data_IF_185810953970
#
_entry.id   IF_185810953970
#
_cell.length_a   1.000
_cell.length_b   1.000
_cell.length_c   1.000
_cell.angle_alpha   90.00
_cell.angle_beta   90.00
_cell.angle_gamma   90.00
#
_symmetry.space_group_name_H-M   'P 1'
#
loop_
_entity.id
_entity.type
_entity.pdbx_description
1 polymer ?
#
# COMPACT_ATOMS: atom_id res chain seq x y z
N UNK A 1 -64.61 -33.37 -24.24
CA UNK A 1 -63.75 -34.57 -23.30
C UNK A 1 -61.95 -35.14 -23.62
N UNK A 2 -61.58 -33.60 -23.75
CA UNK A 2 -60.50 -33.61 -24.42
C UNK A 2 -59.29 -32.30 -23.81
N UNK A 3 -59.82 -31.80 -23.00
CA UNK A 3 -59.31 -30.35 -22.81
C UNK A 3 -58.91 -30.26 -21.55
N UNK A 4 -59.25 -31.10 -20.38
CA UNK A 4 -58.86 -31.05 -18.73
C UNK A 4 -57.58 -31.65 -18.34
N UNK A 5 -56.44 -32.29 -19.78
CA UNK A 5 -55.18 -33.09 -19.24
C UNK A 5 -53.93 -32.51 -19.94
N UNK A 6 -54.20 -31.59 -19.58
CA UNK A 6 -52.86 -30.36 -20.14
C UNK A 6 -52.19 -29.51 -19.37
N UNK A 7 -53.44 -29.56 -17.95
CA UNK A 7 -52.99 -28.64 -17.10
C UNK A 7 -52.08 -29.06 -15.81
N UNK A 8 -52.19 -30.76 -15.97
CA UNK A 8 -51.27 -31.15 -14.50
C UNK A 8 -49.96 -31.40 -15.18
N UNK A 9 -49.64 -31.53 -16.11
CA UNK A 9 -47.78 -31.76 -16.35
C UNK A 9 -47.02 -30.31 -16.55
N UNK A 10 -47.81 -29.28 -16.24
CA UNK A 10 -46.57 -27.96 -16.10
C UNK A 10 -46.69 -27.57 -14.49
N UNK A 11 -46.80 -28.54 -13.19
CA UNK A 11 -47.33 -27.76 -12.08
C UNK A 11 -45.51 -29.12 -11.74
N UNK A 12 -44.96 -29.64 -12.14
CA UNK A 12 -43.97 -30.42 -11.62
C UNK A 12 -42.40 -30.36 -12.00
N UNK A 13 -42.34 -29.21 -12.73
CA UNK A 13 -40.84 -29.04 -13.29
C UNK A 13 -40.76 -27.55 -12.49
N UNK A 14 -41.32 -27.32 -11.26
CA UNK A 14 -40.86 -25.85 -10.77
C UNK A 14 -40.25 -26.52 -8.90
N UNK A 15 -39.70 -27.68 -9.20
CA UNK A 15 -39.02 -27.62 -7.70
C UNK A 15 -37.67 -27.30 -8.15
N UNK A 16 -37.18 -26.24 -7.72
CA UNK A 16 -35.74 -25.60 -8.01
C UNK A 16 -34.78 -26.19 -7.95
N UNK A 17 -33.64 -26.67 -8.40
CA UNK A 17 -32.28 -27.17 -8.17
C UNK A 17 -31.92 -25.41 -7.75
N UNK A 18 -32.49 -25.57 -5.60
CA UNK A 18 -31.42 -24.80 -5.37
C UNK A 18 -30.06 -25.04 -5.29
N UNK A 19 -29.06 -24.95 -6.18
CA UNK A 19 -27.80 -25.34 -6.02
C UNK A 19 -27.75 -24.59 -4.93
N UNK A 20 -27.29 -25.11 -3.99
CA UNK A 20 -26.43 -24.12 -2.65
C UNK A 20 -25.29 -24.68 -3.58
N UNK A 21 -24.70 -23.51 -3.85
CA UNK A 21 -23.13 -23.21 -3.99
C UNK A 21 -22.91 -23.87 -2.90
N UNK A 22 -22.38 -24.88 -2.41
CA UNK A 22 -21.35 -25.58 -1.41
C UNK A 22 -20.08 -24.18 -1.64
N UNK A 23 -20.14 -23.20 -1.04
CA UNK A 23 -19.13 -22.20 -0.75
C UNK A 23 -17.79 -23.63 -0.44
N UNK A 24 -17.03 -23.95 -1.57
CA UNK A 24 -16.07 -24.90 -1.39
C UNK A 24 -14.43 -23.95 -0.21
N UNK A 25 -15.17 -23.98 1.00
CA UNK A 25 -14.20 -23.11 1.97
C UNK A 25 -12.48 -23.93 1.65
N UNK A 26 -12.05 -22.74 1.26
CA UNK A 26 -10.14 -23.28 1.44
C UNK A 26 -10.08 -23.86 2.39
N UNK A 27 -9.26 -24.64 2.39
CA UNK A 27 -8.42 -26.05 3.02
C UNK A 27 -7.84 -25.46 4.48
N UNK A 28 -7.50 -23.75 4.49
CA UNK A 28 -6.28 -23.23 5.15
C UNK A 28 -6.86 -22.68 6.31
N UNK A 29 -6.49 -23.22 7.28
CA UNK A 29 -7.10 -23.24 9.15
C UNK A 29 -6.50 -21.59 9.36
N UNK A 30 -5.23 -20.97 9.12
CA UNK A 30 -4.76 -19.94 9.05
C UNK A 30 -5.30 -18.76 8.21
N UNK A 31 -6.50 -19.05 7.73
CA UNK A 31 -7.06 -17.89 6.52
C UNK A 31 -8.52 -17.54 7.32
N UNK A 32 -9.17 -16.96 8.08
CA UNK A 32 -10.28 -16.63 8.49
C UNK A 32 -10.95 -15.68 7.72
N UNK A 33 -12.91 -15.93 7.67
CA UNK A 33 -13.41 -15.35 6.83
C UNK A 33 -13.50 -13.40 6.97
N UNK A 34 -13.00 -13.13 8.18
CA UNK A 34 -13.43 -11.96 8.67
C UNK A 34 -11.75 -11.55 7.91
N UNK A 35 -11.08 -12.01 7.42
CA UNK A 35 -9.67 -11.22 7.50
C UNK A 35 -9.98 -10.74 5.94
N UNK A 36 -9.47 -9.69 5.90
CA UNK A 36 -9.92 -8.52 4.77
C UNK A 36 -9.05 -9.33 3.13
N UNK A 37 -7.75 -9.89 3.17
CA UNK A 37 -7.65 -10.83 2.39
C UNK A 37 -8.30 -12.31 1.56
N UNK A 38 -9.61 -12.57 2.79
CA UNK A 38 -10.15 -13.35 2.18
C UNK A 38 -10.50 -14.39 1.23
N UNK A 39 -11.21 -13.65 0.94
CA UNK A 39 -11.85 -13.27 -0.74
C UNK A 39 -11.50 -13.71 -1.58
N UNK A 40 -9.51 -12.67 -1.28
CA UNK A 40 -8.74 -12.97 -2.71
C UNK A 40 -8.03 -13.80 -2.42
N UNK A 41 -7.76 -14.44 -1.25
CA UNK A 41 -6.96 -15.89 -1.35
C UNK A 41 -8.13 -16.88 -1.88
N UNK A 42 -9.13 -17.24 -1.40
CA UNK A 42 -10.61 -18.16 -1.99
C UNK A 42 -10.42 -18.23 -3.50
N UNK A 43 -10.23 -16.64 -4.20
CA UNK A 43 -10.52 -16.68 -5.32
C UNK A 43 -9.30 -16.82 -6.24
N UNK A 44 -7.83 -16.77 -5.95
CA UNK A 44 -6.65 -16.99 -6.42
C UNK A 44 -6.11 -18.74 -6.33
N UNK A 45 -6.94 -18.84 -4.70
CA UNK A 45 -6.45 -20.40 -4.63
C UNK A 45 -8.09 -21.42 -5.65
N UNK A 46 -8.82 -21.28 -6.15
CA UNK A 46 -9.76 -21.98 -6.88
C UNK A 46 -9.50 -21.89 -8.10
N UNK A 47 -8.95 -20.66 -8.91
CA UNK A 47 -7.75 -20.71 -9.81
C UNK A 47 -6.85 -21.31 -10.20
N UNK A 48 -5.89 -22.09 -9.54
CA UNK A 48 -5.00 -22.40 -8.78
C UNK A 48 -3.33 -22.07 -9.04
N UNK A 49 -3.65 -20.30 -8.77
CA UNK A 49 -2.51 -19.53 -8.85
C UNK A 49 -1.73 -19.60 -7.70
N UNK A 50 -2.65 -19.49 -6.25
CA UNK A 50 -1.81 -19.64 -5.19
C UNK A 50 -2.20 -21.02 -4.11
N UNK A 51 -1.53 -21.45 -4.21
CA UNK A 51 -1.26 -22.89 -3.33
C UNK A 51 -0.86 -22.19 -1.52
N UNK A 52 -0.97 -23.02 -0.54
CA UNK A 52 -0.68 -23.31 0.53
C UNK A 52 0.36 -23.72 0.84
N UNK A 53 1.06 -23.06 1.76
CA UNK A 53 2.46 -24.02 2.30
C UNK A 53 2.68 -25.35 2.64
N UNK A 54 1.42 -25.99 3.00
CA UNK A 54 1.16 -27.23 3.07
C UNK A 54 -0.52 -26.75 2.64
N UNK A 55 -0.89 -28.97 3.25
CA UNK A 55 -2.41 -28.91 2.96
C UNK A 55 -3.23 -28.02 3.86
N UNK A 56 -3.15 -27.48 4.98
CA UNK A 56 -3.54 -26.94 5.84
C UNK A 56 -3.81 -25.63 6.32
N UNK A 57 -2.25 -24.91 5.35
CA UNK A 57 -1.75 -23.38 6.26
C UNK A 57 -1.37 -22.85 4.75
N UNK A 58 -1.81 -21.61 4.49
CA UNK A 58 -1.64 -20.54 3.79
C UNK A 58 -0.06 -19.47 3.97
N UNK A 59 -0.63 -19.33 5.11
CA UNK A 59 0.49 -18.57 5.67
C UNK A 59 0.76 -17.07 5.28
N UNK A 60 -0.35 -16.38 5.45
CA UNK A 60 -0.97 -14.88 4.98
C UNK A 60 0.64 -13.98 5.26
N UNK A 61 1.08 -14.21 6.00
CA UNK A 61 2.10 -13.30 6.13
C UNK A 61 3.56 -13.53 6.05
N UNK A 62 3.98 -14.75 5.42
CA UNK A 62 5.26 -15.77 4.61
C UNK A 62 4.85 -14.46 3.49
N UNK A 63 6.31 -14.68 3.29
CA UNK A 63 7.51 -13.75 2.12
C UNK A 63 6.80 -14.42 0.99
N UNK A 64 6.39 -13.77 0.09
CA UNK A 64 7.03 -13.77 -1.39
C UNK A 64 8.11 -14.23 -2.04
N UNK A 65 8.82 -15.44 -2.69
CA UNK A 65 10.10 -15.59 -2.95
C UNK A 65 10.27 -15.06 -4.66
N UNK A 66 11.01 -14.42 -5.05
CA UNK A 66 11.42 -14.20 -6.79
C UNK A 66 10.65 -14.98 -7.82
N UNK A 67 11.13 -16.53 -7.31
CA UNK A 67 10.55 -17.70 -8.10
C UNK A 67 9.10 -18.03 -8.12
N UNK A 68 8.46 -17.52 -6.91
CA UNK A 68 7.04 -17.73 -6.92
C UNK A 68 6.39 -16.27 -7.45
N UNK A 69 7.01 -15.74 -7.52
CA UNK A 69 6.45 -13.91 -7.97
C UNK A 69 6.47 -14.39 -9.28
N UNK A 70 7.59 -14.84 -10.12
CA UNK A 70 7.83 -15.07 -11.80
C UNK A 70 6.75 -16.40 -12.19
N UNK A 71 6.65 -17.27 -11.21
CA UNK A 71 5.42 -18.20 -11.79
C UNK A 71 4.15 -17.87 -11.40
N UNK A 72 3.69 -16.60 -10.78
CA UNK A 72 2.59 -16.29 -10.83
C UNK A 72 2.21 -15.22 -11.95
N UNK A 73 3.59 -14.65 -12.59
CA UNK A 73 3.23 -13.66 -13.62
C UNK A 73 3.28 -14.76 -14.87
N UNK A 74 3.53 -15.74 -14.85
CA UNK A 74 3.77 -16.39 -16.33
C UNK A 74 2.30 -17.06 -16.34
N UNK A 75 2.01 -17.92 -15.18
CA UNK A 75 0.43 -18.07 -14.93
C UNK A 75 -0.34 -17.06 -15.24
N UNK A 76 -0.52 -15.99 -14.94
CA UNK A 76 -1.32 -15.04 -15.09
C UNK A 76 -1.75 -14.43 -16.21
N UNK A 77 -0.04 -14.44 -17.05
CA UNK A 77 0.11 -13.90 -18.87
C UNK A 77 -0.96 -15.16 -19.59
N UNK A 78 -0.13 -15.94 -19.12
CA UNK A 78 -0.59 -17.58 -20.10
C UNK A 78 -2.00 -17.31 -20.09
N UNK A 79 -2.61 -17.46 -18.97
CA UNK A 79 -4.31 -17.79 -19.17
C UNK A 79 -4.87 -16.31 -19.55
N UNK A 80 -4.14 -15.48 -19.50
CA UNK A 80 -4.56 -14.07 -19.92
C UNK A 80 -4.54 -14.22 -21.98
N UNK A 81 -3.68 -14.66 -22.29
CA UNK A 81 -3.55 -14.82 -24.06
C UNK A 81 -4.14 -16.08 -24.16
N UNK A 82 -4.40 -17.36 -23.49
CA UNK A 82 -4.65 -17.90 -24.28
C UNK A 82 -5.42 -19.14 -23.50
N UNK A 83 -6.05 -18.76 -22.23
CA UNK A 83 -6.99 -19.11 -21.38
C UNK A 83 -6.53 -20.54 -20.67
N UNK A 84 -5.37 -20.62 -21.15
CA UNK A 84 -5.26 -21.84 -19.66
C UNK A 84 -3.76 -21.75 -19.43
N UNK A 85 -3.41 -22.79 -18.65
CA UNK A 85 -1.65 -22.51 -18.20
C UNK A 85 -1.52 -24.39 -18.35
N UNK A 86 -0.57 -24.20 -19.31
CA UNK A 86 0.46 -25.19 -19.69
C UNK A 86 1.97 -25.34 -19.44
N UNK A 87 2.67 -24.73 -18.02
CA UNK A 87 3.76 -24.60 -17.71
C UNK A 87 4.53 -25.46 -16.22
N UNK A 88 5.50 -25.54 -16.64
CA UNK A 88 6.05 -26.34 -15.37
C UNK A 88 6.61 -27.76 -15.30
N UNK A 89 7.29 -28.18 -14.43
CA UNK A 89 8.18 -29.40 -14.87
C UNK A 89 9.70 -29.65 -14.77
N UNK A 90 10.43 -28.07 -14.91
CA UNK A 90 11.57 -28.10 -15.09
C UNK A 90 12.20 -28.69 -13.69
N UNK A 91 13.50 -28.07 -13.89
CA UNK A 91 14.27 -28.39 -12.66
C UNK A 91 15.74 -27.36 -12.85
N UNK A 92 15.76 -26.70 -11.67
CA UNK A 92 14.65 -25.91 -10.82
C UNK A 92 13.76 -26.14 -10.94
N UNK A 93 12.44 -25.83 -10.34
CA UNK A 93 10.63 -25.85 -10.70
C UNK A 93 10.57 -24.69 -11.25
N UNK A 94 11.01 -23.64 -11.12
CA UNK A 94 10.84 -22.14 -11.79
C UNK A 94 11.44 -22.12 -13.12
N UNK A 95 12.18 -23.06 -13.46
CA UNK A 95 12.88 -22.31 -14.84
C UNK A 95 11.90 -22.36 -16.10
N UNK A 96 10.83 -23.23 -15.81
CA UNK A 96 9.94 -22.72 -16.92
C UNK A 96 9.11 -21.52 -17.19
N UNK A 97 9.19 -21.11 -15.85
CA UNK A 97 8.42 -19.70 -16.10
C UNK A 97 9.34 -18.78 -16.22
N UNK A 98 10.57 -18.76 -15.71
CA UNK A 98 11.48 -17.92 -15.87
C UNK A 98 12.05 -17.77 -17.25
N UNK A 99 11.78 -18.78 -18.27
CA UNK A 99 12.20 -19.21 -19.71
C UNK A 99 10.98 -18.48 -20.83
N UNK A 100 9.68 -18.87 -19.91
CA UNK A 100 8.51 -17.79 -20.61
C UNK A 100 8.68 -16.89 -20.58
N UNK A 101 8.55 -16.09 -19.26
CA UNK A 101 8.52 -14.62 -19.30
C UNK A 101 9.71 -14.01 -19.92
N UNK A 102 11.00 -14.42 -19.72
CA UNK A 102 11.67 -14.20 -21.18
C UNK A 102 11.42 -14.05 -22.51
N UNK A 103 10.63 -14.90 -22.92
CA UNK A 103 10.50 -15.31 -24.19
C UNK A 103 9.19 -14.23 -24.45
N UNK A 104 8.22 -13.80 -23.48
CA UNK A 104 6.72 -12.93 -23.69
C UNK A 104 7.86 -11.66 -22.84
N UNK A 105 8.70 -11.28 -22.99
CA UNK A 105 9.12 -9.93 -22.69
C UNK A 105 9.11 -9.02 -21.20
N UNK A 106 7.92 -10.22 -20.40
CA UNK A 106 7.58 -9.98 -18.98
C UNK A 106 9.24 -9.29 -18.06
N UNK A 107 9.71 -10.43 -18.30
CA UNK A 107 11.55 -10.21 -17.39
C UNK A 107 12.72 -9.77 -18.74
N UNK A 108 13.12 -9.16 -18.07
CA UNK A 108 14.61 -8.27 -18.81
C UNK A 108 15.84 -8.25 -17.88
N UNK A 109 15.89 -8.98 -17.02
CA UNK A 109 16.86 -9.09 -16.05
C UNK A 109 16.60 -10.26 -14.81
N UNK A 110 17.54 -10.69 -14.66
CA UNK A 110 17.67 -11.97 -13.34
C UNK A 110 17.49 -11.76 -11.94
N UNK A 111 16.81 -11.78 -11.26
CA UNK A 111 16.58 -11.74 -10.14
C UNK A 111 17.08 -12.99 -9.15
N UNK A 112 17.31 -12.41 -7.50
CA UNK A 112 18.09 -13.70 -6.64
C UNK A 112 16.74 -14.65 -6.19
N UNK A 113 16.60 -15.67 -7.56
CA UNK A 113 15.31 -16.30 -7.32
C UNK A 113 14.50 -16.75 -6.08
N UNK A 114 15.36 -17.61 -5.24
CA UNK A 114 15.45 -18.00 -3.78
C UNK A 114 15.07 -17.13 -2.59
N UNK A 115 15.52 -15.67 -3.27
CA UNK A 115 15.57 -14.57 -2.00
C UNK A 115 13.47 -14.18 -1.62
N UNK A 116 13.26 -13.82 -0.58
CA UNK A 116 12.52 -13.05 -0.57
C UNK A 116 12.18 -11.41 -1.71
N UNK A 117 10.95 -11.37 -2.15
CA UNK A 117 10.91 -10.61 -3.49
C UNK A 117 10.42 -9.09 -2.62
N UNK A 118 11.11 -8.01 -2.81
CA UNK A 118 10.91 -7.18 -2.39
C UNK A 118 9.90 -6.63 -3.49
N UNK A 119 8.74 -5.69 -2.60
CA UNK A 119 7.67 -4.87 -3.33
C UNK A 119 8.25 -4.23 -4.74
N UNK A 120 8.92 -3.44 -4.59
CA UNK A 120 8.95 -2.84 -6.04
C UNK A 120 10.06 -3.77 -7.06
N UNK A 121 10.39 -4.77 -6.64
CA UNK A 121 10.70 -5.90 -7.28
C UNK A 121 9.69 -7.00 -7.89
N UNK A 122 9.00 -7.63 -7.39
CA UNK A 122 7.38 -7.90 -7.61
C UNK A 122 6.46 -6.97 -8.49
N UNK A 123 6.13 -5.90 -8.11
CA UNK A 123 5.36 -4.73 -8.91
C UNK A 123 6.47 -4.58 -10.32
N UNK A 124 7.49 -4.68 -10.82
CA UNK A 124 8.30 -4.79 -12.02
C UNK A 124 7.64 -6.23 -12.90
N UNK A 125 7.59 -6.86 -12.22
CA UNK A 125 7.65 -8.34 -12.91
C UNK A 125 6.01 -8.10 -13.15
N UNK A 126 5.34 -7.85 -12.11
CA UNK A 126 3.53 -8.06 -12.74
C UNK A 126 3.17 -7.18 -13.61
N UNK A 127 3.50 -5.65 -13.14
CA UNK A 127 3.55 -4.68 -14.46
C UNK A 127 3.43 -4.95 -15.84
N UNK A 128 4.78 -5.59 -16.30
CA UNK A 128 4.83 -6.67 -17.30
C UNK A 128 3.89 -7.60 -18.01
N UNK A 129 3.58 -8.23 -16.75
CA UNK A 129 3.11 -9.56 -17.32
C UNK A 129 1.36 -9.51 -17.95
N UNK A 130 0.75 -7.87 -17.97
CA UNK A 130 -0.54 -7.86 -18.56
C UNK A 130 0.00 -6.49 -19.93
N UNK A 131 -0.74 -6.86 -20.88
CA UNK A 131 -0.97 -5.97 -21.57
C UNK A 131 -1.42 -4.40 -21.44
N UNK A 132 -0.54 -3.36 -21.82
CA UNK A 132 -1.23 -1.89 -21.03
C UNK A 132 -2.88 -1.69 -21.05
N UNK A 133 -3.66 -2.25 -22.02
CA UNK A 133 -4.58 -2.24 -22.01
C UNK A 133 -5.25 -2.64 -21.46
N UNK A 134 -4.97 -3.64 -20.74
CA UNK A 134 -5.84 -4.85 -19.34
C UNK A 134 -4.84 -3.74 -18.23
N UNK A 135 -4.93 -2.88 -18.11
CA UNK A 135 -4.24 -2.08 -17.29
C UNK A 135 -4.42 -0.13 -17.00
N UNK A 136 -5.13 -0.31 -18.28
CA UNK A 136 -6.16 0.95 -18.00
C UNK A 136 -6.15 1.73 -16.96
N UNK A 137 -6.13 2.94 -16.76
CA UNK A 137 -6.13 4.09 -15.93
C UNK A 137 -7.63 4.17 -15.04
N UNK A 138 -7.76 3.86 -14.01
CA UNK A 138 -9.01 3.94 -13.18
C UNK A 138 -9.09 5.53 -12.65
N UNK A 139 -7.64 5.74 -11.82
CA UNK A 139 -7.17 6.93 -10.87
C UNK A 139 -6.63 7.60 -11.21
N UNK A 140 -6.71 8.51 -11.29
CA UNK A 140 -5.71 10.14 -11.27
C UNK A 140 -4.41 10.40 -10.33
N UNK A 141 -3.38 9.62 -10.79
CA UNK A 141 -2.51 9.74 -9.70
C UNK A 141 -1.34 10.47 -10.62
N UNK A 142 -1.35 12.04 -10.13
CA UNK A 142 -0.03 12.35 -10.81
C UNK A 142 1.53 11.91 -10.55
N UNK A 143 2.32 11.99 -11.09
CA UNK A 143 3.46 11.91 -10.78
C UNK A 143 4.30 12.78 -9.16
N UNK A 144 5.13 11.84 -8.69
CA UNK A 144 5.84 11.91 -7.79
C UNK A 144 4.23 12.63 -5.88
N UNK A 145 3.00 11.59 -6.47
CA UNK A 145 2.44 12.27 -5.47
C UNK A 145 2.19 10.51 -4.68
N UNK A 146 2.87 9.49 -5.05
CA UNK A 146 3.36 8.40 -3.65
C UNK A 146 4.03 8.27 -2.99
N UNK A 147 4.26 9.01 -1.36
CA UNK A 147 5.03 9.74 -0.72
C UNK A 147 6.24 9.20 -0.22
N UNK A 148 6.20 8.26 -0.76
CA UNK A 148 8.08 7.13 -0.69
C UNK A 148 8.54 6.38 -2.03
N UNK A 149 7.73 6.92 -2.90
CA UNK A 149 8.13 6.91 -4.70
C UNK A 149 8.18 8.07 -5.29
N UNK A 150 9.41 8.09 -5.30
CA UNK A 150 9.76 9.93 -6.59
C UNK A 150 9.75 9.56 -7.83
N UNK A 151 10.01 9.98 -8.51
CA UNK A 151 10.11 9.84 -10.06
C UNK A 151 11.45 8.94 -10.70
N UNK A 152 12.51 9.23 -9.91
CA UNK A 152 13.56 8.95 -10.35
C UNK A 152 14.14 7.17 -9.15
N UNK A 153 12.77 6.96 -9.00
CA UNK A 153 12.85 5.02 -8.42
C UNK A 153 13.03 4.55 -9.65
N UNK A 154 13.86 3.85 -9.70
CA UNK A 154 14.16 2.70 -10.99
C UNK A 154 12.50 2.16 -11.50
N UNK A 155 11.79 1.32 -10.54
CA UNK A 155 10.86 0.88 -10.76
C UNK A 155 9.24 2.04 -10.79
N UNK A 156 9.53 3.19 -10.69
CA UNK A 156 8.68 4.19 -10.67
C UNK A 156 7.47 3.89 -11.33
N UNK A 157 7.94 3.83 -12.79
CA UNK A 157 7.09 3.51 -14.08
C UNK A 157 6.05 2.79 -13.94
N UNK A 158 6.19 1.28 -13.24
CA UNK A 158 5.35 0.20 -13.12
C UNK A 158 4.88 0.48 -11.65
N UNK A 159 5.20 1.09 -10.89
CA UNK A 159 4.46 1.68 -9.56
C UNK A 159 3.41 2.43 -9.63
N UNK A 160 3.20 3.49 -10.50
CA UNK A 160 2.31 4.33 -10.60
C UNK A 160 1.38 3.54 -11.86
N UNK A 161 2.08 3.00 -13.01
CA UNK A 161 0.81 2.43 -13.56
C UNK A 161 -0.16 1.28 -12.83
N UNK A 162 0.01 0.83 -11.66
CA UNK A 162 -0.57 -0.73 -10.79
C UNK A 162 -1.29 0.58 -10.05
N UNK A 163 -0.64 1.75 -9.52
CA UNK A 163 -1.70 2.68 -8.84
C UNK A 163 -2.69 3.36 -9.47
N UNK A 164 -2.36 3.36 -10.91
CA UNK A 164 -3.66 4.43 -11.44
C UNK A 164 -4.26 2.74 -12.08
N UNK A 165 -4.21 2.15 -12.12
CA UNK A 165 -5.19 1.08 -12.96
C UNK A 165 -6.18 0.57 -11.05
N UNK A 166 -5.13 0.83 -10.35
CA UNK A 166 -6.16 0.77 -9.14
C UNK A 166 -6.10 -0.69 -8.99
N UNK A 167 -4.75 -1.21 -8.64
CA UNK A 167 -4.52 -2.59 -8.50
C UNK A 167 -3.39 -2.74 -7.29
N UNK A 168 -3.04 -1.66 -7.16
CA UNK A 168 -2.18 -1.37 -6.37
C UNK A 168 -3.21 0.06 -5.07
N UNK A 169 -2.84 -0.09 -3.85
CA UNK A 169 -3.86 1.33 -3.25
C UNK A 169 -2.95 1.60 -2.28
N UNK A 170 -1.69 1.28 -2.07
CA UNK A 170 -0.52 1.51 -0.60
C UNK A 170 -1.10 0.95 0.73
N UNK A 171 -0.32 0.81 1.45
CA UNK A 171 -0.69 0.11 2.74
C UNK A 171 -1.03 1.10 4.32
N UNK A 172 -1.12 2.41 3.61
CA UNK A 172 -2.10 3.26 4.52
C UNK A 172 -2.92 4.26 3.71
N UNK A 173 -3.32 5.07 4.20
CA UNK A 173 -4.50 6.37 3.82
C UNK A 173 -3.72 7.33 3.06
N UNK A 174 -2.40 7.56 3.26
CA UNK A 174 -1.61 8.37 2.18
C UNK A 174 -0.69 7.77 0.87
N UNK A 175 -1.41 6.75 0.59
CA UNK A 175 -1.05 5.66 -0.44
C UNK A 175 0.11 5.04 -0.15
N UNK A 176 1.27 5.25 1.03
CA UNK A 176 2.17 4.54 1.05
C UNK A 176 2.50 3.31 0.19
N UNK A 177 4.12 3.41 -0.01
CA UNK A 177 3.66 1.99 -1.30
C UNK A 177 4.78 1.05 -0.26
N UNK A 178 6.30 1.72 0.22
CA UNK A 178 7.23 0.93 0.93
C UNK A 178 8.03 0.12 0.28
N UNK A 179 8.38 0.59 -1.18
CA UNK A 179 9.37 -0.23 -2.25
C UNK A 179 10.40 -1.48 -2.02
N UNK A 180 11.08 -1.25 -0.87
CA UNK A 180 12.39 -1.93 0.05
C UNK A 180 11.73 -3.31 0.69
N UNK A 181 10.39 -3.36 1.15
CA UNK A 181 9.89 -4.25 2.14
C UNK A 181 9.85 -5.49 1.42
N UNK A 182 9.46 -6.50 1.56
CA UNK A 182 9.31 -7.78 1.53
C UNK A 182 7.58 -7.96 1.37
N UNK A 183 7.36 -8.46 0.06
CA UNK A 183 5.62 -8.39 0.11
C UNK A 183 5.23 -9.74 0.33
N UNK A 184 4.19 -9.89 0.97
CA UNK A 184 3.45 -10.74 2.19
C UNK A 184 2.34 -12.00 0.79
N UNK A 185 2.45 -12.55 1.36
CA UNK A 185 1.67 -13.73 0.59
C UNK A 185 0.00 -13.29 0.32
N UNK A 186 -0.63 -12.44 1.42
CA UNK A 186 -2.12 -11.99 1.57
C UNK A 186 -1.96 -11.04 0.69
N UNK A 187 -1.19 -9.47 0.31
CA UNK A 187 -0.83 -9.23 -0.68
C UNK A 187 -1.13 -9.35 -1.90
N UNK A 188 -0.29 -10.75 -1.98
CA UNK A 188 0.28 -10.83 -3.65
C UNK A 188 -1.08 -11.40 -4.04
N UNK A 189 -2.32 -12.08 -3.49
CA UNK A 189 -3.05 -12.64 -3.36
C UNK A 189 -4.32 -11.95 -3.68
N UNK A 190 -4.09 -10.33 -3.12
CA UNK A 190 -5.33 -9.27 -3.08
C UNK A 190 -5.06 -8.49 -4.42
N UNK A 191 -3.15 -8.32 -4.86
CA UNK A 191 -3.05 -7.89 -5.84
C UNK A 191 -3.19 -8.67 -6.94
N UNK A 192 -3.29 -9.67 -7.21
CA UNK A 192 -3.46 -11.12 -8.52
C UNK A 192 -4.83 -10.85 -8.40
N UNK A 193 -6.03 -10.66 -7.67
CA UNK A 193 -7.39 -10.86 -7.69
C UNK A 193 -7.87 -9.11 -8.52
N UNK A 194 -6.93 -8.03 -8.50
CA UNK A 194 -7.11 -7.03 -8.80
C UNK A 194 -6.18 -6.90 -10.79
N UNK A 195 -5.16 -7.92 -10.76
CA UNK A 195 -4.69 -7.87 -11.91
C UNK A 195 -5.60 -8.49 -12.99
N UNK A 196 -6.31 -9.43 -12.45
CA UNK A 196 -7.14 -10.56 -12.82
C UNK A 196 -8.45 -10.02 -13.33
N UNK A 197 -9.10 -9.43 -12.23
CA UNK A 197 -10.52 -8.78 -12.32
C UNK A 197 -10.77 -7.63 -12.04
N UNK A 198 -11.01 -6.54 -12.90
CA UNK A 198 -11.00 -5.34 -13.16
C UNK A 198 -11.86 -5.16 -12.23
N UNK A 199 -13.59 -5.35 -11.91
CA UNK A 199 -14.39 -5.36 -11.24
C UNK A 199 -13.90 -5.41 -9.56
N UNK A 200 -12.37 -5.63 -9.32
CA UNK A 200 -11.71 -5.80 -7.77
C UNK A 200 -11.02 -4.63 -7.04
N UNK A 201 -10.66 -3.85 -8.77
CA UNK A 201 -9.43 -2.78 -8.67
C UNK A 201 -10.34 -1.61 -7.41
N UNK A 202 -9.48 -0.97 -7.12
CA UNK A 202 -9.31 0.11 -5.83
C UNK A 202 -9.90 1.49 -6.32
N UNK A 203 -10.74 2.47 -5.95
CA UNK A 203 -10.53 3.69 -6.16
C UNK A 203 -9.68 4.14 -5.49
N UNK A 204 -8.77 4.67 -5.68
CA UNK A 204 -6.78 5.26 -5.04
C UNK A 204 -6.93 6.73 -4.86
N UNK A 205 -6.63 7.50 -4.07
CA UNK A 205 -6.04 9.09 -4.01
C UNK A 205 -4.87 8.37 -3.28
N UNK A 206 -3.44 9.14 -4.25
CA UNK A 206 -2.27 9.22 -3.27
C UNK A 206 -2.02 10.48 -3.17
N UNK A 207 -0.46 10.82 -2.14
CA UNK A 207 -0.46 12.14 -1.97
C UNK A 207 -0.73 12.65 -0.63
N UNK A 208 -0.45 13.80 -0.33
CA UNK A 208 -0.59 13.88 0.77
C UNK A 208 -3.01 14.26 0.35
N UNK A 209 -3.39 13.83 1.23
CA UNK A 209 -5.13 14.42 0.76
C UNK A 209 -5.28 15.73 0.37
N UNK A 210 -6.04 16.23 -1.00
CA UNK A 210 -6.29 17.61 -1.07
C UNK A 210 -7.28 17.62 1.16
N UNK A 211 -6.73 18.63 1.44
CA UNK A 211 -7.41 18.89 2.65
C UNK A 211 -9.22 18.79 2.85
N UNK A 212 -9.62 18.16 3.45
CA UNK A 212 -10.93 17.92 3.50
C UNK A 212 -11.98 19.42 3.89
N UNK A 213 -11.70 20.15 2.92
CA UNK A 213 -12.22 21.50 3.72
C UNK A 213 -10.68 22.51 3.47
N UNK A 214 -10.87 23.78 3.87
CA UNK A 214 -9.27 24.63 3.84
C UNK A 214 -8.94 24.40 5.06
N UNK A 215 -8.07 23.64 5.36
CA UNK A 215 -7.56 23.43 6.78
C UNK A 215 -6.49 24.61 7.01
N UNK A 216 -6.01 25.40 6.54
CA UNK A 216 -5.55 26.62 6.67
C UNK A 216 -5.42 27.57 7.92
N UNK A 217 -6.68 27.63 8.58
CA UNK A 217 -6.99 27.85 10.14
C UNK A 217 -6.35 27.02 11.16
N UNK A 218 -6.69 25.73 11.05
CA UNK A 218 -5.76 24.32 11.65
C UNK A 218 -4.10 24.37 11.41
N UNK A 219 -3.32 24.74 10.40
CA UNK A 219 -1.81 24.91 10.08
C UNK A 219 -1.65 26.40 10.97
N UNK A 220 -2.39 27.13 10.35
CA UNK A 220 -2.23 28.68 11.03
C UNK A 220 -2.09 28.31 12.64
N UNK A 221 -2.86 27.58 12.98
CA UNK A 221 -2.62 27.39 14.81
C UNK A 221 -1.90 26.51 15.33
N UNK A 222 -0.98 26.10 14.77
CA UNK A 222 0.60 25.26 14.67
C UNK A 222 1.24 26.60 15.43
N UNK A 223 0.99 27.93 14.58
CA UNK A 223 1.86 28.77 14.26
C UNK A 223 2.65 29.04 15.64
N UNK A 224 3.95 29.51 15.53
CA UNK A 224 4.62 29.26 17.41
C UNK A 224 6.19 28.65 17.20
N UNK A 225 6.73 29.24 18.50
CA UNK A 225 8.15 28.60 18.48
C UNK A 225 7.80 27.51 19.49
N UNK A 226 8.72 26.11 18.92
CA UNK A 226 8.44 24.68 19.68
C UNK A 226 9.58 24.15 20.26
N UNK A 227 9.67 23.79 21.60
CA UNK A 227 10.93 23.72 21.84
C UNK A 227 11.45 21.54 22.33
N UNK A 228 11.85 21.49 22.12
CA UNK A 228 12.05 19.85 22.58
C UNK A 228 12.12 19.83 24.00
N UNK A 229 11.46 18.70 24.76
CA UNK A 229 11.37 18.60 26.07
C UNK A 229 12.40 18.07 26.69
N UNK A 230 13.67 16.99 25.87
CA UNK A 230 14.31 16.29 26.55
C UNK A 230 15.72 16.79 25.53
N UNK A 231 16.50 17.49 25.71
CA UNK A 231 17.63 17.98 24.62
C UNK A 231 18.56 16.39 23.88
N UNK A 232 18.67 15.62 23.19
CA UNK A 232 19.64 14.28 23.16
C UNK A 232 20.72 15.23 22.96
N UNK A 233 21.58 16.21 21.91
CA UNK A 233 23.12 16.52 21.68
C UNK A 233 22.59 17.98 21.95
N UNK A 234 21.64 18.96 22.64
CA UNK A 234 21.26 20.08 22.25
C UNK A 234 19.76 20.73 22.33
N UNK A 235 19.64 21.50 22.41
CA UNK A 235 18.37 22.45 22.45
C UNK A 235 17.86 22.45 20.92
N UNK A 236 17.18 21.48 20.73
CA UNK A 236 16.14 21.83 19.09
C UNK A 236 14.83 22.92 19.56
N UNK A 237 14.61 23.75 18.27
CA UNK A 237 13.78 24.59 18.45
C UNK A 237 13.04 24.05 16.68
N UNK A 238 11.67 24.13 16.73
CA UNK A 238 10.57 23.90 15.95
C UNK A 238 9.77 25.59 15.99
N UNK A 239 9.86 26.20 14.59
CA UNK A 239 9.73 27.17 14.54
C UNK A 239 8.51 27.01 13.65
N UNK A 240 7.08 27.63 13.41
CA UNK A 240 6.17 27.39 12.47
C UNK A 240 5.43 28.76 12.10
N UNK A 241 5.16 29.02 11.13
CA UNK A 241 4.59 30.26 10.43
C UNK A 241 2.98 30.61 10.16
N UNK A 242 2.11 31.48 10.52
CA UNK A 242 0.85 31.09 10.04
C UNK A 242 0.68 30.34 8.63
N UNK A 243 1.57 31.07 7.79
CA UNK A 243 1.32 30.52 6.19
C UNK A 243 1.69 28.91 6.24
N UNK A 244 2.45 28.08 6.91
CA UNK A 244 2.68 26.46 7.17
C UNK A 244 4.07 26.35 6.66
N UNK A 245 4.86 27.59 6.74
CA UNK A 245 6.60 27.34 6.55
C UNK A 245 7.24 26.81 8.23
N UNK A 246 8.04 26.37 7.95
CA UNK A 246 8.78 25.89 9.50
C UNK A 246 10.57 25.72 9.26
N UNK A 247 10.85 25.87 9.95
CA UNK A 247 12.30 25.83 10.89
C UNK A 247 12.59 25.25 11.97
N UNK A 248 13.59 23.93 11.70
CA UNK A 248 14.11 23.32 12.40
C UNK A 248 15.74 24.34 13.18
N UNK A 249 15.73 24.21 14.31
CA UNK A 249 17.19 24.90 14.49
C UNK A 249 17.32 23.87 16.05
N UNK A 250 18.84 23.63 15.70
CA UNK A 250 19.53 23.24 16.89
C UNK A 250 20.48 23.75 17.22
N UNK A 251 20.29 24.29 18.42
CA UNK A 251 21.24 24.87 19.39
C UNK A 251 22.81 24.32 20.28
N UNK A 252 23.64 23.84 19.30
CA UNK A 252 24.77 22.99 19.79
C UNK A 252 25.32 23.29 21.18
N UNK A 253 26.38 22.80 22.22
CA UNK A 253 27.00 23.24 23.39
C UNK A 253 28.28 24.21 22.52
N UNK A 254 28.37 25.75 23.14
CA UNK A 254 29.19 26.36 22.52
C UNK A 254 29.08 27.57 21.58
N UNK A 255 27.98 27.31 21.26
CA UNK A 255 27.62 28.07 20.14
C UNK A 255 26.84 29.25 20.38
N UNK A 256 26.49 30.09 19.71
CA UNK A 256 26.49 31.82 20.07
C UNK A 256 25.18 32.26 19.61
N UNK A 257 24.39 31.06 18.89
CA UNK A 257 23.67 31.27 18.30
C UNK A 257 23.04 29.85 17.73
N UNK A 258 21.51 29.23 17.45
CA UNK A 258 20.80 28.60 17.04
C UNK A 258 21.27 28.25 15.18
N UNK A 259 21.68 26.99 15.36
CA UNK A 259 21.69 26.55 13.69
C UNK A 259 20.52 26.30 12.76
N UNK A 260 19.80 26.70 12.00
CA UNK A 260 18.96 26.01 11.10
C UNK A 260 19.66 24.87 10.27
N UNK A 261 18.81 23.40 10.38
CA UNK A 261 19.05 22.30 10.51
C UNK A 261 18.42 21.91 9.14
N UNK A 262 16.74 22.09 9.15
CA UNK A 262 15.79 22.22 8.02
C UNK A 262 15.04 22.80 8.25
N UNK A 263 14.45 23.05 6.96
CA UNK A 263 12.71 24.16 6.38
C UNK A 263 12.35 23.46 5.28
N UNK A 264 11.12 24.03 5.73
CA UNK A 264 10.12 23.45 4.67
C UNK A 264 8.68 23.80 4.60
N UNK A 265 7.39 23.00 4.47
CA UNK A 265 5.79 23.38 4.51
C UNK A 265 5.05 22.48 4.94
N UNK A 266 3.67 22.69 6.29
CA UNK A 266 3.96 21.39 7.16
C UNK A 266 1.97 21.30 5.40
N UNK A 267 2.08 20.44 5.43
CA UNK A 267 0.87 19.43 5.07
C UNK A 267 -0.18 19.11 5.88
N UNK A 268 -1.52 19.03 6.21
CA UNK A 268 -2.65 18.85 7.02
C UNK A 268 -2.42 16.88 6.40
N UNK A 269 -2.44 15.75 7.51
CA UNK A 269 -2.90 14.75 6.72
C UNK A 269 -4.12 14.59 6.84
N UNK A 270 -4.81 13.88 5.99
CA UNK A 270 -6.21 14.05 5.10
C UNK A 270 -6.71 12.64 6.21
N UNK A 271 -8.11 12.87 6.65
CA UNK A 271 -8.74 12.00 7.42
C UNK A 271 -8.11 11.92 9.12
N UNK A 272 -7.46 12.44 9.31
CA UNK A 272 -6.83 12.47 10.48
C UNK A 272 -7.17 13.76 11.20
N UNK A 273 -7.34 13.84 12.31
CA UNK A 273 -7.45 15.43 12.78
C UNK A 273 -5.65 15.66 13.50
N UNK A 274 -5.40 16.85 13.78
CA UNK A 274 -4.33 16.87 14.58
C UNK A 274 -2.83 16.35 13.84
N UNK A 275 -3.13 15.99 12.71
CA UNK A 275 -2.03 14.99 11.84
C UNK A 275 -1.40 15.76 11.01
N UNK A 276 -0.24 15.78 10.70
CA UNK A 276 0.44 16.52 9.83
C UNK A 276 1.32 16.02 9.03
N UNK A 277 1.99 16.36 7.85
CA UNK A 277 3.44 16.27 7.38
C UNK A 277 4.33 17.62 7.15
N UNK A 278 5.32 17.46 7.85
CA UNK A 278 6.62 18.21 7.42
C UNK A 278 7.28 18.37 6.22
N UNK A 279 6.94 18.89 5.09
CA UNK A 279 7.86 18.31 4.10
C UNK A 279 9.58 19.42 3.96
N UNK A 280 10.12 18.44 4.28
CA UNK A 280 11.92 19.40 3.46
C UNK A 280 12.10 19.77 2.44
N UNK A 281 12.44 21.27 2.67
CA UNK A 281 12.97 22.08 0.78
C UNK A 281 14.32 21.34 0.52
N UNK A 282 15.04 20.93 1.93
CA UNK A 282 16.23 20.76 1.52
C UNK A 282 16.91 19.52 1.01
N UNK A 283 15.95 18.22 1.17
CA UNK A 283 16.58 16.74 1.06
C UNK A 283 14.99 16.54 0.40
N UNK A 284 13.71 16.90 0.38
CA UNK A 284 12.13 16.64 -0.10
C UNK A 284 12.20 15.36 0.99
N UNK A 285 12.69 15.36 2.03
CA UNK A 285 11.77 14.02 3.14
C UNK A 285 10.27 14.75 3.71
N UNK A 286 9.88 13.77 3.92
CA UNK A 286 8.35 14.25 4.38
C UNK A 286 8.74 13.52 5.91
N UNK A 287 8.20 14.39 6.94
CA UNK A 287 8.31 13.88 8.84
C UNK A 287 6.65 14.13 8.90
N UNK A 288 5.80 13.07 9.20
CA UNK A 288 4.61 12.18 9.95
C UNK A 288 4.85 13.30 11.24
N UNK A 289 3.97 14.37 11.65
CA UNK A 289 3.69 14.81 13.17
C UNK A 289 2.69 14.83 13.75
N UNK A 290 2.26 14.55 14.74
CA UNK A 290 1.02 14.91 15.44
C UNK A 290 1.04 16.10 16.73
N UNK A 291 0.27 16.88 16.49
CA UNK A 291 -0.15 17.93 17.41
C UNK A 291 -1.36 17.58 18.69
N UNK A 292 -0.85 17.52 19.71
CA UNK A 292 -2.52 17.42 20.94
C UNK A 292 -2.28 18.57 21.75
N UNK A 293 -3.49 19.24 21.38
CA UNK A 293 -3.62 20.67 22.02
C UNK A 293 -3.50 20.22 23.85
N UNK A 294 -3.19 21.34 24.77
CA UNK A 294 -2.87 21.51 26.14
C UNK A 294 -4.32 20.59 27.00
N UNK A 295 -5.31 20.76 26.56
CA UNK A 295 -6.70 20.09 26.99
C UNK A 295 -6.38 18.69 26.80
N UNK A 296 -5.98 18.33 26.08
CA UNK A 296 -6.18 16.93 25.55
C UNK A 296 -5.19 16.14 26.06
N UNK A 297 -4.02 16.79 26.45
CA UNK A 297 -3.22 16.20 27.38
C UNK A 297 -2.70 16.22 28.80
N UNK A 298 -1.88 15.45 29.74
CA UNK A 298 -1.36 14.90 30.76
C UNK A 298 -0.20 16.17 31.21
N UNK A 299 0.44 16.91 29.87
CA UNK A 299 1.57 17.37 29.98
C UNK A 299 0.81 19.34 30.55
N UNK A 300 -0.17 19.34 30.19
CA UNK A 300 -0.48 21.20 30.67
C UNK A 300 -0.38 21.68 29.17
N UNK A 301 0.54 21.81 28.14
CA UNK A 301 1.14 22.95 27.27
C UNK A 301 0.94 21.92 25.72
N UNK A 302 0.39 22.20 24.81
CA UNK A 302 0.37 22.19 23.43
C UNK A 302 1.43 21.33 23.20
N UNK A 303 1.59 19.98 22.33
CA UNK A 303 2.93 19.27 21.88
C UNK A 303 2.49 18.97 20.89
N UNK A 304 3.84 18.74 19.90
CA UNK A 304 4.25 17.86 18.61
C UNK A 304 4.81 16.47 19.14
N UNK A 305 4.46 15.97 18.17
CA UNK A 305 5.28 14.25 18.33
C UNK A 305 5.56 13.86 17.13
N UNK A 306 6.99 14.99 16.73
CA UNK A 306 7.65 15.02 15.70
C UNK A 306 8.59 13.49 15.40
N UNK A 307 7.93 12.63 14.20
CA UNK A 307 8.19 11.68 13.84
C UNK A 307 7.81 10.11 14.16
N UNK A 308 6.11 10.54 14.67
CA UNK A 308 5.45 9.82 15.36
C UNK A 308 5.43 8.30 14.82
N UNK A 309 6.41 7.72 15.08
CA UNK A 309 6.20 5.77 14.94
C UNK A 309 5.67 4.99 16.34
N UNK A 310 4.95 4.39 16.03
CA UNK A 310 4.82 3.65 17.30
C UNK A 310 5.41 2.80 18.14
N UNK A 311 6.61 2.61 17.40
CA UNK A 311 7.84 2.04 17.98
C UNK A 311 9.01 2.63 19.17
N UNK A 312 8.57 4.03 19.42
CA UNK A 312 9.10 4.74 20.51
C UNK A 312 10.34 5.48 20.34
N UNK A 313 10.44 6.39 19.02
CA UNK A 313 11.79 7.54 18.42
C UNK A 313 11.10 8.89 18.38
N UNK A 314 9.67 9.11 18.94
CA UNK A 314 9.11 10.59 18.66
C UNK A 314 10.04 11.53 19.22
N UNK A 315 10.44 12.94 18.36
CA UNK A 315 10.81 14.05 19.00
C UNK A 315 9.69 14.71 19.62
N UNK A 316 9.66 14.82 21.13
CA UNK A 316 8.26 15.74 22.00
C UNK A 316 9.34 17.32 21.99
N UNK A 317 8.35 18.02 20.93
CA UNK A 317 8.08 19.37 20.62
C UNK A 317 7.12 20.01 21.91
N UNK A 318 7.40 21.43 22.96
CA UNK A 318 6.31 22.23 23.41
C UNK A 318 6.41 23.12 23.40
N UNK A 319 5.23 23.54 23.50
CA UNK A 319 4.95 25.10 22.89
C UNK A 319 5.43 25.85 23.45
N UNK A 320 6.62 26.93 23.13
CA UNK A 320 7.15 27.92 23.95
C UNK A 320 7.18 28.86 24.32
N UNK A 321 6.06 29.34 25.38
CA UNK A 321 5.67 30.39 25.89
C UNK A 321 7.05 31.94 25.60
N UNK A 322 7.56 32.00 24.52
CA UNK A 322 8.18 32.79 24.48
C UNK A 322 7.83 34.85 24.43
N UNK A 323 7.50 34.69 26.17
CA UNK A 323 7.09 36.46 26.60
C UNK A 323 7.76 37.16 26.01
#
# INVERSE_FOLDING_TARGET
MKKQLSILLALVLALGFSATALAAGIPFKDVSADDWYYQDVVKSYERGFINGRDETHFAPDGKLTYAEAVKLAACMHQEYTSGSVDLGGSNPWYQDYVDYCYAEGILTKDYPWNDPATRAGYVEIFANALPEEALSARNDIADGTIPDVDMQHPQAAEIYLLYRAGVLAGSDKSGTFHPDSNIRRCEVAAILTRMMDESARQDVTTGAPAPDGDRTEEVAALAGAWKTERPIDGDAYLYIEDDGTWSLHVWFEGDSRPVEQDRGTIVPSAGEPYAYYANSALDQSSVYFRFTPAEENDVGSDLILWGANPDDNSIVFLRDELK
#
